data_IF_118069614699
#
_entry.id   IF_118069614699
#
_cell.length_a   1.000
_cell.length_b   1.000
_cell.length_c   1.000
_cell.angle_alpha   90.00
_cell.angle_beta   90.00
_cell.angle_gamma   90.00
#
_symmetry.space_group_name_H-M   'P 1'
#
loop_
_entity.id
_entity.type
_entity.pdbx_description
1 polymer ?
#
# COMPACT_ATOMS: atom_id res chain seq x y z
N UNK A 1 70.18 -14.57 -39.74
CA UNK A 1 69.38 -14.10 -38.39
C UNK A 1 68.25 -13.82 -38.51
N UNK A 2 67.00 -14.07 -39.05
CA UNK A 2 65.52 -14.25 -38.88
C UNK A 2 65.08 -13.78 -37.41
N UNK A 3 64.35 -12.46 -38.02
CA UNK A 3 63.33 -11.76 -37.31
C UNK A 3 62.10 -12.25 -36.92
N UNK A 4 61.34 -12.17 -35.79
CA UNK A 4 60.14 -12.63 -35.81
C UNK A 4 59.34 -11.31 -35.21
N UNK A 5 57.89 -11.33 -36.08
CA UNK A 5 57.32 -10.57 -35.96
C UNK A 5 56.53 -10.54 -34.73
N UNK A 6 56.35 -9.28 -33.94
CA UNK A 6 55.38 -9.27 -32.94
C UNK A 6 54.04 -8.54 -33.13
N UNK A 7 53.26 -10.14 -32.91
CA UNK A 7 51.37 -9.32 -32.89
C UNK A 7 51.00 -8.86 -31.75
N UNK A 8 50.33 -7.63 -31.83
CA UNK A 8 49.62 -6.64 -31.08
C UNK A 8 48.31 -7.08 -31.10
N UNK A 9 47.67 -7.80 -29.54
CA UNK A 9 46.61 -8.31 -29.53
C UNK A 9 45.29 -6.90 -28.98
N UNK A 10 44.94 -6.36 -29.79
CA UNK A 10 43.99 -5.15 -29.47
C UNK A 10 43.02 -5.89 -28.45
N UNK A 11 42.59 -5.44 -27.50
CA UNK A 11 41.05 -6.25 -26.68
C UNK A 11 40.22 -5.01 -27.06
N UNK A 12 39.14 -4.80 -27.30
CA UNK A 12 38.27 -4.01 -26.80
C UNK A 12 37.10 -4.33 -25.97
N UNK A 13 37.52 -3.61 -24.57
CA UNK A 13 36.49 -3.78 -23.28
C UNK A 13 35.34 -3.21 -24.18
N UNK A 14 34.29 -3.95 -24.15
CA UNK A 14 32.85 -3.55 -24.01
C UNK A 14 32.38 -2.93 -22.88
N UNK A 15 32.87 -1.85 -22.34
CA UNK A 15 32.01 -0.85 -21.12
C UNK A 15 30.38 -1.14 -21.89
N UNK A 16 29.56 -1.97 -20.51
CA UNK A 16 28.25 -1.84 -20.90
C UNK A 16 28.24 -0.72 -19.31
N UNK A 17 27.34 0.19 -19.88
CA UNK A 17 26.92 1.24 -19.35
C UNK A 17 25.71 0.38 -18.47
N UNK A 18 25.83 1.37 -16.73
CA UNK A 18 24.37 0.79 -16.35
C UNK A 18 23.17 1.67 -16.59
N UNK A 19 22.73 0.59 -16.84
CA UNK A 19 21.27 1.18 -17.20
C UNK A 19 20.86 1.88 -15.29
N UNK A 20 20.81 3.34 -15.40
CA UNK A 20 20.22 3.78 -13.95
C UNK A 20 18.85 3.73 -14.00
N UNK A 21 18.56 2.49 -13.42
CA UNK A 21 17.05 3.21 -13.20
C UNK A 21 17.09 4.08 -12.27
N UNK A 22 16.25 5.14 -12.89
CA UNK A 22 15.68 6.46 -12.63
C UNK A 22 14.58 6.33 -11.58
N UNK A 23 15.42 6.58 -10.50
CA UNK A 23 14.14 6.68 -9.49
C UNK A 23 13.04 7.55 -9.38
N UNK A 24 11.68 7.20 -10.22
CA UNK A 24 10.58 8.33 -9.45
C UNK A 24 10.41 9.22 -8.56
N UNK A 25 11.03 10.44 -8.63
CA UNK A 25 10.70 11.27 -7.55
C UNK A 25 9.06 10.80 -6.89
N UNK A 26 9.25 10.78 -5.63
CA UNK A 26 8.22 11.17 -4.93
C UNK A 26 7.14 11.85 -4.44
N UNK A 27 7.82 13.30 -5.24
CA UNK A 27 7.12 14.17 -4.76
C UNK A 27 5.31 14.40 -4.91
N UNK A 28 4.75 14.49 -3.90
CA UNK A 28 3.39 14.77 -3.97
C UNK A 28 3.24 15.75 -5.11
N UNK A 29 2.07 15.52 -6.52
CA UNK A 29 1.83 16.34 -7.57
C UNK A 29 0.83 17.22 -6.50
N UNK A 30 1.26 18.74 -6.67
CA UNK A 30 0.56 19.98 -6.48
C UNK A 30 -0.18 20.09 -7.31
N UNK A 31 -1.87 19.83 -6.60
CA UNK A 31 -3.10 20.17 -7.56
C UNK A 31 -2.73 21.72 -8.07
N UNK A 32 -2.93 21.40 -9.35
CA UNK A 32 -3.24 22.70 -10.13
C UNK A 32 -4.49 22.66 -10.75
N UNK A 33 -6.02 23.16 -10.11
CA UNK A 33 -7.17 23.25 -10.77
C UNK A 33 -7.67 22.37 -11.16
N UNK A 34 -7.19 21.06 -11.27
CA UNK A 34 -8.04 19.67 -11.93
C UNK A 34 -9.07 19.56 -10.69
N UNK A 35 -10.26 19.26 -10.89
CA UNK A 35 -11.58 18.83 -10.24
C UNK A 35 -11.01 17.56 -9.35
N UNK A 36 -11.51 17.23 -7.84
CA UNK A 36 -10.70 16.28 -7.15
C UNK A 36 -11.32 14.88 -8.25
N UNK A 37 -10.82 13.75 -8.38
CA UNK A 37 -11.27 12.34 -9.27
C UNK A 37 -12.48 11.97 -7.85
N UNK A 38 -13.24 11.50 -8.97
CA UNK A 38 -14.63 11.04 -7.94
C UNK A 38 -14.47 9.37 -8.14
N UNK A 39 -14.24 8.63 -7.34
CA UNK A 39 -14.54 7.37 -7.24
C UNK A 39 -15.69 6.37 -7.03
N UNK A 40 -15.79 5.13 -8.27
CA UNK A 40 -16.70 4.52 -7.88
C UNK A 40 -16.75 2.78 -7.61
N UNK A 41 -16.90 2.46 -6.67
CA UNK A 41 -16.99 1.16 -7.06
C UNK A 41 -17.97 -0.10 -7.63
N UNK A 42 -17.03 -0.80 -8.44
CA UNK A 42 -17.99 -1.04 -9.75
C UNK A 42 -17.85 -2.49 -9.68
N UNK A 43 -18.78 -3.63 -10.47
CA UNK A 43 -18.50 -5.11 -11.13
C UNK A 43 -18.39 -5.54 -9.25
N UNK A 44 -19.37 -5.66 -8.45
CA UNK A 44 -19.38 -6.45 -7.65
C UNK A 44 -18.24 -6.48 -6.17
N UNK A 45 -17.82 -4.81 -6.19
CA UNK A 45 -16.64 -5.00 -5.31
C UNK A 45 -15.61 -4.92 -5.53
N UNK A 46 -15.09 -5.04 -6.94
CA UNK A 46 -13.81 -5.88 -7.66
C UNK A 46 -13.10 -5.36 -7.87
N UNK A 47 -13.96 -3.65 -8.30
CA UNK A 47 -12.90 -2.64 -9.33
C UNK A 47 -13.53 -1.44 -8.74
N UNK A 48 -12.27 -0.56 -8.47
CA UNK A 48 -12.93 1.44 -8.75
C UNK A 48 -12.20 1.43 -9.77
N UNK A 49 -13.13 2.54 -10.46
CA UNK A 49 -12.91 3.30 -11.23
C UNK A 49 -13.37 4.86 -10.76
N UNK A 50 -11.90 5.35 -10.89
CA UNK A 50 -11.34 6.91 -11.18
C UNK A 50 -11.74 7.48 -12.23
N UNK A 51 -13.03 8.35 -12.17
CA UNK A 51 -12.74 9.18 -12.91
C UNK A 51 -13.12 11.08 -12.80
N UNK A 52 -12.75 11.62 -14.03
CA UNK A 52 -12.95 13.38 -14.15
C UNK A 52 -13.40 13.82 -15.24
N UNK A 53 -14.85 14.08 -15.24
CA UNK A 53 -15.28 14.00 -16.16
C UNK A 53 -15.66 13.25 -17.43
N UNK A 54 -14.30 12.28 -17.34
CA UNK A 54 -13.94 10.97 -18.51
C UNK A 54 -13.04 10.57 -17.14
N UNK A 55 -13.38 9.14 -18.22
CA UNK A 55 -12.81 7.93 -16.79
C UNK A 55 -11.14 8.32 -17.18
N UNK A 56 -10.66 8.27 -15.79
CA UNK A 56 -8.94 8.36 -15.88
C UNK A 56 -8.55 6.87 -15.97
N UNK A 57 -8.91 5.88 -14.63
CA UNK A 57 -8.60 4.51 -14.48
C UNK A 57 -9.39 3.66 -13.55
N UNK A 58 -9.22 2.41 -14.21
CA UNK A 58 -9.94 0.93 -13.35
C UNK A 58 -8.86 0.14 -13.00
N UNK A 59 -9.01 0.29 -11.53
CA UNK A 59 -7.89 -0.18 -10.55
C UNK A 59 -8.76 -1.71 -9.84
N UNK A 60 -8.58 -3.04 -10.03
CA UNK A 60 -8.99 -4.21 -10.04
C UNK A 60 -8.30 -4.27 -8.32
N UNK A 61 -9.04 -5.13 -7.67
CA UNK A 61 -8.76 -5.18 -6.05
C UNK A 61 -7.48 -6.25 -6.32
N UNK A 62 -7.61 -7.19 -7.27
CA UNK A 62 -6.62 -8.39 -7.53
C UNK A 62 -5.09 -7.68 -7.89
N UNK A 63 -5.15 -6.64 -8.86
CA UNK A 63 -3.89 -6.51 -8.77
C UNK A 63 -3.39 -5.44 -7.38
N UNK A 64 -3.93 -5.37 -6.43
CA UNK A 64 -3.34 -5.05 -4.87
C UNK A 64 -3.37 -6.13 -4.26
N UNK A 65 -1.88 -6.66 -4.26
CA UNK A 65 -0.95 -7.60 -3.70
C UNK A 65 -0.57 -6.95 -2.83
N UNK A 66 0.02 -7.93 -1.21
CA UNK A 66 0.63 -7.35 -0.06
C UNK A 66 1.15 -9.13 0.48
N UNK A 67 2.32 -9.00 1.07
CA UNK A 67 2.98 -9.68 1.63
C UNK A 67 2.56 -10.23 3.17
N UNK A 68 1.65 -10.37 3.57
CA UNK A 68 1.39 -10.79 4.85
C UNK A 68 2.19 -11.23 5.72
N UNK A 69 2.68 -10.59 7.09
CA UNK A 69 3.68 -11.54 7.73
C UNK A 69 2.94 -12.22 9.02
N UNK A 70 3.41 -13.03 9.98
CA UNK A 70 3.00 -13.81 10.93
C UNK A 70 1.28 -13.79 10.89
N UNK A 71 0.83 -14.73 9.71
CA UNK A 71 -0.43 -14.71 9.61
C UNK A 71 -0.96 -15.82 9.91
N UNK A 72 -2.60 -16.15 9.66
CA UNK A 72 -3.48 -17.33 9.05
C UNK A 72 -3.52 -18.39 8.36
N UNK A 73 -3.80 -18.93 7.50
CA UNK A 73 -4.31 -19.09 6.94
C UNK A 73 -6.03 -19.90 6.30
N UNK A 74 -6.91 -19.58 5.85
CA UNK A 74 -8.27 -19.73 5.63
C UNK A 74 -8.14 -21.25 6.92
N UNK A 75 -7.15 -22.14 6.88
CA UNK A 75 -7.63 -23.22 7.17
C UNK A 75 -6.88 -23.15 9.21
N UNK A 76 -6.62 -22.36 9.27
CA UNK A 76 -6.04 -21.48 10.44
C UNK A 76 -4.37 -22.14 10.66
N UNK A 77 -3.72 -22.59 9.72
CA UNK A 77 -2.49 -22.82 9.76
C UNK A 77 -1.79 -21.55 9.83
N UNK A 78 -0.94 -21.66 10.88
CA UNK A 78 0.17 -20.19 10.96
C UNK A 78 0.97 -20.08 10.30
N UNK A 79 1.53 -19.10 9.25
CA UNK A 79 2.45 -18.61 8.05
C UNK A 79 3.24 -17.86 8.63
N UNK A 80 4.78 -17.75 8.49
CA UNK A 80 5.30 -16.89 8.90
C UNK A 80 5.16 -15.45 7.85
N UNK A 81 5.25 -16.13 6.70
CA UNK A 81 4.70 -15.35 5.38
C UNK A 81 3.52 -16.19 4.28
N UNK A 82 2.68 -15.08 3.87
CA UNK A 82 2.03 -15.21 2.59
C UNK A 82 1.73 -14.38 2.24
N UNK A 83 1.88 -14.31 0.57
CA UNK A 83 1.35 -13.22 -0.16
C UNK A 83 0.25 -13.46 -0.66
N UNK A 84 -0.94 -12.27 -0.54
CA UNK A 84 -2.21 -12.07 -0.72
C UNK A 84 -2.29 -10.98 -1.97
N UNK A 85 -3.52 -11.45 -2.36
CA UNK A 85 -4.49 -10.52 -3.25
C UNK A 85 -5.39 -9.85 -3.17
N UNK A 86 -5.93 -8.68 -3.41
CA UNK A 86 -7.11 -8.36 -3.19
C UNK A 86 -8.37 -9.15 -3.70
N UNK A 87 -9.55 -9.75 -3.02
CA UNK A 87 -10.94 -9.64 -3.48
C UNK A 87 -11.89 -8.50 -3.73
N UNK A 88 -11.92 -7.92 -2.77
CA UNK A 88 -12.90 -6.83 -3.44
C UNK A 88 -12.38 -5.19 -2.37
N UNK A 89 -12.82 -4.81 -2.66
CA UNK A 89 -12.71 -3.37 -2.09
C UNK A 89 -13.94 -3.01 -1.27
N UNK A 90 -13.16 -2.34 -0.26
CA UNK A 90 -14.56 -2.18 1.23
C UNK A 90 -14.56 -0.48 0.79
N UNK A 91 -16.31 -0.81 0.20
CA UNK A 91 -16.65 0.68 -0.35
C UNK A 91 -16.96 1.84 0.12
N UNK A 92 -17.17 1.28 1.73
CA UNK A 92 -17.25 2.48 2.56
C UNK A 92 -15.80 3.02 3.14
N UNK A 93 -15.08 2.66 2.81
CA UNK A 93 -13.70 3.00 3.54
C UNK A 93 -12.64 3.84 1.95
N UNK A 94 -13.32 4.39 1.12
CA UNK A 94 -12.23 5.04 0.23
C UNK A 94 -12.73 6.26 0.36
N UNK A 95 -11.70 7.16 0.72
CA UNK A 95 -11.56 8.42 0.37
C UNK A 95 -10.32 9.43 -0.01
N UNK A 96 -10.48 10.21 -0.39
CA UNK A 96 -9.38 11.36 -1.33
C UNK A 96 -8.94 11.97 -0.45
N UNK A 97 -8.19 12.30 -0.26
CA UNK A 97 -6.70 13.58 0.57
C UNK A 97 -7.22 14.84 -0.51
N UNK A 98 -8.13 15.58 -0.42
CA UNK A 98 -8.35 16.72 -1.04
C UNK A 98 -7.00 17.71 -1.30
N UNK A 99 -6.04 17.77 -0.74
CA UNK A 99 -5.25 17.98 -1.33
C UNK A 99 -3.86 17.76 -1.89
N UNK A 100 -3.86 16.53 -1.90
CA UNK A 100 -2.64 15.79 -2.59
C UNK A 100 -2.98 14.90 -4.03
N UNK A 101 -4.57 14.56 -3.93
CA UNK A 101 -5.36 13.54 -4.82
C UNK A 101 -5.30 11.77 -4.59
N UNK A 102 -4.52 11.83 -3.63
CA UNK A 102 -3.96 10.39 -2.92
C UNK A 102 -5.40 9.77 -2.61
N UNK A 103 -5.87 8.62 -2.82
CA UNK A 103 -6.72 7.90 -2.56
C UNK A 103 -6.44 6.77 -1.72
N UNK A 104 -6.77 6.81 -0.15
CA UNK A 104 -6.49 5.83 0.69
C UNK A 104 -8.16 4.60 0.14
N UNK A 105 -7.14 3.65 0.32
CA UNK A 105 -8.62 2.26 -0.09
C UNK A 105 -8.37 0.92 0.68
N UNK A 106 -9.63 0.80 1.30
CA UNK A 106 -9.41 -0.37 1.97
C UNK A 106 -9.76 -1.72 1.11
N UNK A 107 -9.00 -3.12 1.36
CA UNK A 107 -9.07 -3.87 0.53
C UNK A 107 -9.15 -5.59 1.62
N UNK A 108 -10.33 -6.28 1.28
CA UNK A 108 -10.42 -7.25 1.31
C UNK A 108 -9.08 -8.63 0.78
N UNK A 109 -8.26 -9.18 1.82
CA UNK A 109 -7.73 -10.07 1.27
C UNK A 109 -7.59 -11.64 1.21
N UNK A 110 -8.12 -11.75 2.63
CA UNK A 110 -8.77 -12.85 2.39
C UNK A 110 -10.30 -12.87 3.89
N UNK A 111 -11.10 -13.75 3.17
CA UNK A 111 -12.71 -13.87 3.77
C UNK A 111 -12.58 -15.15 4.49
N UNK A 112 -12.57 -15.47 5.96
CA UNK A 112 -12.42 -16.41 6.27
C UNK A 112 -13.77 -16.82 7.42
N UNK A 113 -14.31 -17.72 7.34
CA UNK A 113 -15.58 -17.75 8.24
C UNK A 113 -14.74 -17.07 9.93
N UNK A 114 -13.85 -17.63 10.34
CA UNK A 114 -12.92 -17.23 11.66
C UNK A 114 -12.58 -15.97 11.54
N UNK A 115 -12.27 -15.60 10.07
CA UNK A 115 -10.94 -14.52 10.48
C UNK A 115 -10.99 -13.66 8.92
N UNK A 116 -10.92 -12.43 9.11
CA UNK A 116 -10.63 -11.53 7.99
C UNK A 116 -9.06 -11.19 7.57
N UNK A 117 -8.44 -11.00 6.76
CA UNK A 117 -7.00 -10.26 6.82
C UNK A 117 -7.60 -9.37 5.34
N UNK A 118 -7.59 -7.48 6.25
CA UNK A 118 -7.40 -6.74 4.70
C UNK A 118 -6.04 -6.04 4.94
N UNK A 119 -6.16 -5.18 3.84
CA UNK A 119 -4.87 -4.24 3.84
C UNK A 119 -5.69 -2.42 3.28
N UNK A 120 -4.66 -1.48 3.98
CA UNK A 120 -5.05 -0.22 3.05
C UNK A 120 -3.87 0.04 2.02
N UNK A 121 -4.29 0.69 1.15
CA UNK A 121 -3.65 0.78 -0.25
C UNK A 121 -3.18 2.51 -0.17
N UNK A 122 -2.95 3.40 -0.67
CA UNK A 122 -2.90 4.73 -1.11
C UNK A 122 -2.07 4.48 -2.72
N UNK A 123 -3.39 4.93 -3.39
CA UNK A 123 -3.51 5.44 -4.94
C UNK A 123 -2.82 6.60 -4.98
N UNK A 124 -1.93 6.94 -5.29
CA UNK A 124 -1.05 8.47 -5.59
C UNK A 124 -1.22 8.54 -7.01
N UNK A 125 -2.19 9.99 -7.85
CA UNK A 125 -2.22 9.87 -8.81
C UNK A 125 -0.39 10.71 -9.21
N UNK A 126 -0.04 9.89 -10.78
CA UNK A 126 1.00 10.31 -11.51
C UNK A 126 0.73 12.01 -12.09
N UNK A 127 1.63 12.87 -11.68
CA UNK A 127 1.56 13.86 -12.59
C UNK A 127 0.81 14.75 -13.54
N UNK A 128 0.37 13.26 -14.71
CA UNK A 128 -0.46 14.00 -15.62
C UNK A 128 -2.00 13.05 -15.30
N UNK A 129 -2.07 12.87 -14.45
CA UNK A 129 -3.33 12.47 -13.56
C UNK A 129 -4.13 11.25 -14.51
N UNK A 130 -3.36 10.96 -15.66
CA UNK A 130 -4.00 9.63 -16.37
C UNK A 130 -3.81 7.89 -15.49
N UNK A 131 -3.15 8.26 -14.50
CA UNK A 131 -2.73 6.55 -13.87
C UNK A 131 -2.44 7.15 -12.47
N UNK A 132 -2.21 5.63 -11.61
CA UNK A 132 -2.05 6.25 -9.94
C UNK A 132 -0.90 4.78 -9.53
N UNK A 133 0.22 5.24 -9.22
CA UNK A 133 0.90 4.54 -8.43
C UNK A 133 0.40 3.54 -7.08
N UNK A 134 0.61 2.54 -6.86
CA UNK A 134 0.12 1.88 -5.08
C UNK A 134 0.84 1.61 -4.74
N UNK A 135 0.54 2.51 -3.36
CA UNK A 135 1.78 2.40 -2.22
C UNK A 135 1.00 1.08 -1.04
N UNK A 136 1.44 0.27 -0.37
CA UNK A 136 0.82 -0.32 0.61
C UNK A 136 1.32 0.85 1.84
N UNK A 137 0.21 0.54 2.52
CA UNK A 137 0.21 0.92 4.05
C UNK A 137 0.49 -0.14 5.10
N UNK A 138 1.97 0.04 5.31
CA UNK A 138 2.41 -1.13 6.40
C UNK A 138 1.80 -0.59 7.66
N UNK A 139 0.88 -1.97 8.17
CA UNK A 139 0.86 -2.22 9.79
C UNK A 139 1.85 -2.62 10.39
N UNK A 140 2.64 -2.12 11.58
CA UNK A 140 3.43 -2.59 12.20
C UNK A 140 2.95 -3.62 13.09
N UNK A 141 4.35 -4.22 13.67
CA UNK A 141 4.47 -5.50 14.52
C UNK A 141 5.32 -6.11 15.31
N UNK A 142 5.52 -7.28 15.42
CA UNK A 142 6.13 -7.60 16.60
C UNK A 142 7.83 -7.61 15.86
N UNK A 143 7.92 -7.79 14.50
CA UNK A 143 9.07 -7.72 14.31
C UNK A 143 9.18 -6.64 12.63
N UNK A 144 10.23 -5.84 12.95
CA UNK A 144 10.90 -5.05 11.63
C UNK A 144 10.43 -5.74 10.04
N UNK A 145 9.84 -4.48 9.63
CA UNK A 145 9.28 -4.83 8.34
C UNK A 145 10.75 -4.16 7.36
N UNK A 146 10.92 -5.09 6.60
CA UNK A 146 12.56 -5.03 6.19
C UNK A 146 12.11 -4.99 4.61
N UNK A 147 11.05 -4.41 4.36
CA UNK A 147 10.67 -4.53 3.08
C UNK A 147 9.03 -4.03 2.14
N UNK A 148 9.34 -2.78 1.54
CA UNK A 148 8.23 -2.05 1.23
C UNK A 148 6.58 -2.85 0.79
N UNK A 149 6.54 -4.10 1.08
CA UNK A 149 6.05 -5.16 0.12
C UNK A 149 5.22 -5.83 1.21
N UNK A 150 5.49 -5.56 2.58
CA UNK A 150 5.41 -6.15 3.53
C UNK A 150 4.40 -5.22 4.95
N UNK A 151 3.64 -6.48 5.34
CA UNK A 151 2.55 -5.52 6.47
C UNK A 151 2.34 -7.05 7.61
N UNK A 152 1.69 -6.70 8.81
CA UNK A 152 1.20 -7.37 9.65
C UNK A 152 -0.41 -7.30 9.25
N UNK A 153 -1.08 -8.15 9.73
CA UNK A 153 -2.29 -8.99 9.38
C UNK A 153 -2.87 -7.85 10.16
N UNK A 154 -3.98 -7.16 9.38
CA UNK A 154 -5.22 -6.30 9.37
C UNK A 154 -6.75 -6.39 9.44
N UNK A 155 -7.49 -6.40 10.22
CA UNK A 155 -8.50 -6.99 11.11
C UNK A 155 -9.44 -5.94 10.09
N UNK A 156 -10.69 -5.97 10.58
CA UNK A 156 -12.00 -5.45 10.25
C UNK A 156 -11.58 -3.75 10.62
N UNK A 157 -11.33 -3.62 8.74
CA UNK A 157 -11.46 -1.73 8.47
C UNK A 157 -12.66 -1.29 8.78
N UNK A 158 -12.67 -0.27 9.58
CA UNK A 158 -13.89 0.52 9.89
C UNK A 158 -14.14 1.84 9.19
N UNK A 159 -12.71 2.54 8.76
CA UNK A 159 -12.73 3.21 7.95
C UNK A 159 -11.50 3.61 8.11
N UNK A 160 -11.28 4.27 6.73
CA UNK A 160 -10.05 5.14 6.07
C UNK A 160 -10.49 6.64 6.42
N UNK A 161 -9.39 7.41 6.51
CA UNK A 161 -9.69 9.00 6.20
C UNK A 161 -8.36 9.83 6.30
N UNK A 162 -8.06 11.10 5.62
CA UNK A 162 -7.44 11.98 5.57
C UNK A 162 -7.76 12.63 6.76
N UNK A 163 -6.83 13.43 8.00
CA UNK A 163 -6.46 14.62 8.83
C UNK A 163 -5.62 15.45 8.44
N UNK A 164 -5.61 16.35 8.14
CA UNK A 164 -4.65 17.52 8.56
C UNK A 164 -3.35 16.80 7.40
N UNK A 165 -3.53 15.88 6.05
CA UNK A 165 -2.70 15.15 5.02
C UNK A 165 -2.45 14.01 5.96
N UNK A 166 -2.53 13.65 7.36
CA UNK A 166 -2.33 12.36 7.96
C UNK A 166 -3.35 11.40 7.87
N UNK A 167 -2.99 10.28 7.19
CA UNK A 167 -3.52 8.94 7.30
C UNK A 167 -3.97 8.74 8.50
N UNK A 168 -5.34 8.22 8.62
CA UNK A 168 -5.33 7.65 9.75
C UNK A 168 -6.66 6.35 9.15
N UNK A 169 -6.33 5.18 9.65
CA UNK A 169 -6.79 3.95 9.74
C UNK A 169 -7.73 3.00 11.12
N UNK A 170 -9.38 3.15 11.00
CA UNK A 170 -9.99 3.17 12.37
C UNK A 170 -9.97 1.69 11.43
N UNK A 171 -9.72 0.53 12.66
CA UNK A 171 -10.22 -0.68 12.52
C UNK A 171 -10.92 -1.46 14.06
N UNK A 172 -11.35 -3.01 13.74
CA UNK A 172 -12.00 -3.37 14.92
C UNK A 172 -10.99 -4.80 14.79
N UNK A 173 -11.08 -5.38 16.21
CA UNK A 173 -10.39 -7.15 16.48
C UNK A 173 -11.87 -7.66 16.24
N UNK A 174 -11.73 -8.81 16.91
CA UNK A 174 -12.96 -10.16 17.18
C UNK A 174 -13.83 -9.41 18.42
N UNK A 175 -12.87 -9.34 19.34
CA UNK A 175 -13.71 -8.50 20.71
C UNK A 175 -14.62 -7.72 21.20
N UNK A 176 -14.53 -6.73 19.52
CA UNK A 176 -15.42 -5.62 19.41
C UNK A 176 -14.30 -4.29 19.64
N UNK A 177 -12.99 -4.15 20.03
CA UNK A 177 -12.11 -3.31 20.73
C UNK A 177 -11.90 -2.78 19.44
N UNK A 178 -11.95 -1.37 19.34
CA UNK A 178 -11.68 -0.86 17.87
C UNK A 178 -10.20 0.59 18.57
N UNK A 179 -9.77 0.70 16.89
CA UNK A 179 -8.32 1.17 17.21
C UNK A 179 -8.19 2.30 16.21
N UNK A 180 -7.37 3.16 16.35
CA UNK A 180 -7.28 3.81 14.90
C UNK A 180 -5.24 3.86 14.75
N UNK A 181 -4.55 3.61 13.72
CA UNK A 181 -3.51 3.62 13.46
C UNK A 181 -3.23 5.12 12.51
N UNK A 182 -2.22 5.80 12.96
CA UNK A 182 -2.33 7.58 12.26
C UNK A 182 -0.33 7.26 12.19
N UNK A 183 -0.56 7.55 10.45
CA UNK A 183 0.13 8.03 9.51
C UNK A 183 0.37 9.76 9.33
N UNK A 184 1.76 9.92 9.94
CA UNK A 184 1.65 11.40 9.86
C UNK A 184 2.92 11.88 8.51
N UNK A 185 2.41 12.92 7.98
CA UNK A 185 2.83 13.50 6.68
C UNK A 185 4.00 13.26 6.86
N UNK A 186 4.43 13.13 5.54
CA UNK A 186 6.21 12.71 5.43
C UNK A 186 6.12 12.88 3.65
N UNK A 187 7.66 12.69 3.25
CA UNK A 187 7.77 12.75 2.15
C UNK A 187 7.46 11.81 1.12
N UNK A 188 6.58 10.97 1.66
CA UNK A 188 6.45 9.76 1.25
C UNK A 188 4.61 9.61 0.88
N UNK A 189 3.45 9.46 0.24
CA UNK A 189 2.24 9.24 -0.12
C UNK A 189 1.20 8.88 1.02
N UNK A 190 2.15 7.46 1.78
CA UNK A 190 1.74 6.73 2.78
C UNK A 190 1.80 7.55 4.43
N UNK A 191 2.81 8.20 4.52
CA UNK A 191 2.86 8.82 5.44
C UNK A 191 4.47 8.12 6.63
N UNK A 192 4.50 8.44 7.65
CA UNK A 192 5.15 7.76 8.71
C UNK A 192 4.25 7.25 9.63
N UNK A 193 4.60 6.46 10.06
CA UNK A 193 3.19 5.41 10.98
C UNK A 193 4.12 6.40 12.26
N UNK A 194 3.36 7.05 13.50
CA UNK A 194 3.27 7.59 13.88
C UNK A 194 2.91 7.22 15.41
N UNK A 195 1.66 6.13 15.74
CA UNK A 195 1.10 5.52 16.67
C UNK A 195 0.10 5.28 16.58
N UNK A 196 -0.33 4.13 17.67
CA UNK A 196 -1.97 3.62 17.76
C UNK A 196 -2.77 3.99 18.82
N UNK A 197 -4.16 4.38 18.73
CA UNK A 197 -5.02 5.19 19.76
C UNK A 197 -5.88 3.84 20.03
N UNK A 198 -6.39 3.42 21.36
CA UNK A 198 -7.62 2.67 21.24
C UNK A 198 -8.35 3.91 21.68
N UNK A 199 -9.61 3.15 20.85
CA UNK A 199 -11.05 4.35 20.73
C UNK A 199 -11.78 3.38 21.38
N UNK A 200 -11.88 2.48 21.77
CA UNK A 200 -13.09 1.52 22.05
C UNK A 200 -12.36 -0.21 22.85
N UNK A 201 -12.23 0.08 24.19
CA UNK A 201 -11.05 -1.18 24.77
C UNK A 201 -12.48 -2.00 25.21
N UNK A 202 -12.07 -3.20 25.05
CA UNK A 202 -12.91 -4.68 25.48
C UNK A 202 -11.88 -5.38 26.29
N UNK A 203 -12.28 -6.91 26.19
CA UNK A 203 -11.46 -7.69 27.26
C UNK A 203 -9.86 -7.77 27.23
N UNK A 204 -9.73 -8.02 25.72
CA UNK A 204 -8.28 -7.82 25.09
C UNK A 204 -7.66 -6.29 25.05
N UNK A 205 -7.22 -5.91 25.63
CA UNK A 205 -6.81 -4.37 25.63
C UNK A 205 -5.90 -4.35 24.19
N UNK A 206 -5.20 -5.64 24.07
CA UNK A 206 -4.40 -5.17 22.84
C UNK A 206 -4.43 -5.31 21.46
N UNK A 207 -5.19 -4.36 21.05
CA UNK A 207 -5.34 -3.94 19.86
C UNK A 207 -4.41 -3.36 18.73
N UNK A 208 -3.99 -2.46 19.70
CA UNK A 208 -2.68 -1.55 19.09
C UNK A 208 -1.40 -2.80 18.62
N UNK A 209 -1.07 -2.80 17.52
CA UNK A 209 0.38 -3.09 16.83
C UNK A 209 1.72 -2.89 18.09
N UNK A 210 1.82 -3.93 18.96
CA UNK A 210 3.79 -2.99 19.50
C UNK A 210 4.81 -3.38 18.84
N UNK A 211 5.84 -2.64 18.75
CA UNK A 211 6.81 -2.47 18.12
C UNK A 211 7.84 -3.02 19.52
N UNK A 212 8.84 -3.97 19.44
CA UNK A 212 9.90 -3.63 20.46
C UNK A 212 10.72 -3.24 19.19
#
# INVERSE_FOLDING_TARGET
>A
MKIIPIIAIISTLSIATPTTAQLIPSTPVKLNSASLPNVRVIRNETTIRIYNGKIIKNIRAKSLKVRVLDSKTCQGKQVKRQTLSGKRFLSKTIEVDKKTGNLAVGVVLQDCWKQNINAAFILQPEANWNNYIIHRVPVPGEREINDRFSTYPLRNIKGLGFVDGNLIIKYANSDHSEAMLVYTSSNKPIGKYAGCVVTKPSKDNNICPYFN
#
